data_IF_626100885746
#
_entry.id   IF_626100885746
#
_cell.length_a   1.000
_cell.length_b   1.000
_cell.length_c   1.000
_cell.angle_alpha   90.00
_cell.angle_beta   90.00
_cell.angle_gamma   90.00
#
_symmetry.space_group_name_H-M   'P 1'
#
loop_
_entity.id
_entity.type
_entity.pdbx_description
1 polymer ?
#
# COMPACT_ATOMS: atom_id res chain seq x y z
N UNK A 1 9.10 -20.18 54.37
CA UNK A 1 9.87 -20.10 52.82
C UNK A 1 9.02 -20.15 51.65
N UNK A 2 8.58 -18.85 51.20
CA UNK A 2 7.91 -18.58 50.01
C UNK A 2 8.22 -18.94 48.83
N UNK A 3 7.49 -19.31 47.76
CA UNK A 3 8.04 -19.59 46.65
C UNK A 3 7.73 -18.11 45.81
N UNK A 4 8.74 -17.76 45.56
CA UNK A 4 8.69 -16.48 44.59
C UNK A 4 8.22 -16.80 43.43
N UNK A 5 7.27 -16.11 42.83
CA UNK A 5 6.45 -16.49 41.84
C UNK A 5 7.48 -15.83 40.63
N UNK A 6 8.36 -15.82 40.02
CA UNK A 6 9.28 -15.06 38.94
C UNK A 6 7.86 -14.58 38.16
N UNK A 7 7.67 -13.07 37.92
CA UNK A 7 6.46 -12.78 37.10
C UNK A 7 7.39 -12.78 35.94
N UNK A 8 7.12 -13.72 34.53
CA UNK A 8 7.57 -14.02 33.50
C UNK A 8 7.34 -12.15 32.92
N UNK A 9 8.13 -11.92 32.59
CA UNK A 9 8.62 -10.24 31.99
C UNK A 9 8.14 -10.56 30.58
N UNK A 10 7.06 -10.26 29.64
CA UNK A 10 7.23 -11.16 28.67
C UNK A 10 7.75 -9.92 27.90
N UNK A 11 8.77 -9.99 27.03
CA UNK A 11 9.79 -9.02 26.53
C UNK A 11 9.43 -9.14 24.96
N UNK A 12 9.18 -7.66 24.70
CA UNK A 12 8.67 -7.34 23.27
C UNK A 12 9.85 -7.98 22.59
N UNK A 13 9.21 -8.22 21.39
CA UNK A 13 10.94 -8.71 19.77
C UNK A 13 11.61 -7.44 19.47
N UNK A 14 12.74 -7.87 18.54
CA UNK A 14 13.80 -6.68 18.73
C UNK A 14 13.05 -5.71 17.49
N UNK A 15 12.19 -5.39 16.80
CA UNK A 15 11.60 -4.76 15.80
C UNK A 15 10.53 -4.19 16.89
N UNK A 16 10.10 -4.57 17.41
CA UNK A 16 9.19 -3.95 17.83
C UNK A 16 9.23 -2.65 19.00
N UNK A 17 10.84 -2.77 19.34
CA UNK A 17 11.53 -1.89 20.50
C UNK A 17 12.05 -1.02 19.62
N UNK A 18 12.36 -1.20 18.46
CA UNK A 18 14.06 -0.92 17.39
C UNK A 18 13.07 0.51 17.56
N UNK A 19 14.05 1.92 16.99
CA UNK A 19 13.91 3.01 16.70
C UNK A 19 13.80 3.01 15.60
N UNK A 20 13.15 1.99 14.47
CA UNK A 20 13.08 2.12 13.36
C UNK A 20 12.10 3.35 12.84
N UNK A 21 11.38 3.46 13.25
CA UNK A 21 10.22 4.66 12.85
C UNK A 21 10.88 5.91 12.13
N UNK A 22 10.65 6.18 11.11
CA UNK A 22 11.13 7.21 10.32
C UNK A 22 10.53 8.68 11.04
N UNK A 23 9.43 9.08 11.95
CA UNK A 23 8.83 10.54 11.60
C UNK A 23 9.80 11.28 12.43
N UNK A 24 10.50 10.58 13.61
CA UNK A 24 11.55 11.71 14.29
C UNK A 24 12.77 12.53 12.62
N UNK A 25 12.94 12.02 11.93
CA UNK A 25 13.74 12.41 10.59
C UNK A 25 13.47 13.81 10.33
N UNK A 26 14.54 14.61 9.81
CA UNK A 26 14.13 15.86 9.83
C UNK A 26 13.48 15.87 8.24
N UNK A 27 13.25 15.01 7.00
CA UNK A 27 12.58 15.06 5.86
C UNK A 27 11.22 15.00 6.71
N UNK A 28 10.61 14.85 7.71
CA UNK A 28 9.23 14.99 8.14
C UNK A 28 8.83 16.38 8.53
N UNK A 29 9.97 17.43 8.39
CA UNK A 29 9.22 18.88 9.25
C UNK A 29 8.66 19.47 7.73
N UNK A 30 8.71 19.25 6.77
CA UNK A 30 7.45 19.49 5.68
C UNK A 30 5.62 19.03 6.01
N UNK A 31 6.36 17.87 6.08
CA UNK A 31 4.98 16.97 6.39
C UNK A 31 4.05 17.44 8.09
N UNK A 32 4.61 17.42 8.96
CA UNK A 32 4.23 18.71 10.37
C UNK A 32 3.85 19.59 9.85
N UNK A 33 4.86 20.66 9.40
CA UNK A 33 4.43 22.00 9.09
C UNK A 33 3.29 21.75 8.30
N UNK A 34 2.71 20.86 7.26
CA UNK A 34 1.35 20.96 6.74
C UNK A 34 0.52 20.72 7.73
N UNK A 35 0.61 19.61 8.65
CA UNK A 35 -0.41 19.20 9.46
C UNK A 35 -1.27 20.06 10.78
N UNK A 36 0.09 20.86 10.85
CA UNK A 36 0.04 22.14 11.80
C UNK A 36 -1.24 23.11 10.99
N UNK A 37 -0.55 23.43 10.11
CA UNK A 37 -0.91 25.02 9.44
C UNK A 37 -1.67 24.13 8.03
N UNK A 38 -2.37 23.65 8.05
CA UNK A 38 -2.92 23.03 6.47
C UNK A 38 -3.36 24.26 5.48
N UNK A 39 -3.52 24.78 4.51
CA UNK A 39 -3.90 25.39 3.41
C UNK A 39 -5.57 24.89 3.39
N UNK A 40 -6.75 26.41 3.65
CA UNK A 40 -7.72 25.74 2.94
C UNK A 40 -8.19 27.46 2.43
N UNK A 41 -8.72 27.55 1.10
CA UNK A 41 -9.21 28.80 -0.20
C UNK A 41 -9.46 29.55 0.86
N UNK A 42 -10.84 28.98 1.84
CA UNK A 42 -12.02 30.24 2.59
C UNK A 42 -11.80 30.60 4.17
N UNK A 43 -10.56 29.35 4.55
CA UNK A 43 -10.35 29.71 6.04
C UNK A 43 -9.39 29.88 6.79
N UNK A 44 -7.98 29.34 5.72
CA UNK A 44 -6.63 29.62 6.10
C UNK A 44 -6.09 29.41 4.79
N UNK A 45 -6.46 30.60 3.64
CA UNK A 45 -5.40 31.00 2.89
C UNK A 45 -3.93 31.48 2.93
N UNK A 46 -3.42 31.76 3.91
CA UNK A 46 -2.08 31.76 4.51
C UNK A 46 -1.47 30.20 4.61
N UNK A 47 -1.96 29.25 4.53
CA UNK A 47 -1.48 27.96 4.91
C UNK A 47 -1.00 27.19 4.28
N UNK A 48 -0.44 25.71 4.44
CA UNK A 48 0.37 25.13 3.86
C UNK A 48 0.14 24.04 2.57
N UNK A 49 0.40 24.73 1.61
CA UNK A 49 -0.44 23.68 0.65
C UNK A 49 0.34 22.19 0.28
N UNK A 50 -0.14 21.05 0.63
CA UNK A 50 0.68 19.88 0.27
C UNK A 50 0.99 19.86 -1.57
N UNK A 51 2.57 19.45 -1.70
CA UNK A 51 3.24 19.20 -2.81
C UNK A 51 4.00 18.11 -2.53
N UNK A 52 4.30 17.23 -1.77
CA UNK A 52 5.10 16.36 -1.10
C UNK A 52 4.23 14.85 -1.33
N UNK A 53 2.70 14.73 -1.39
CA UNK A 53 1.91 13.63 -1.46
C UNK A 53 1.97 13.26 -2.98
N UNK A 54 2.40 12.32 -3.48
CA UNK A 54 2.32 11.68 -4.77
C UNK A 54 0.61 10.68 -5.02
N UNK A 55 -0.22 11.43 -5.18
CA UNK A 55 -1.54 11.14 -5.28
C UNK A 55 -1.92 11.44 -6.63
N UNK A 56 -3.02 11.07 -7.06
CA UNK A 56 -4.47 11.41 -8.39
C UNK A 56 -5.18 11.33 -8.32
N UNK A 57 -5.51 12.64 -8.25
CA UNK A 57 -6.87 12.84 -8.08
C UNK A 57 -7.69 13.42 -9.38
N UNK A 58 -6.92 13.56 -10.23
CA UNK A 58 -7.46 14.05 -11.99
C UNK A 58 -8.87 13.36 -12.28
N UNK A 59 -8.80 12.47 -12.33
CA UNK A 59 -9.82 11.30 -12.93
C UNK A 59 -10.83 10.47 -12.18
N UNK A 60 -10.85 11.69 -10.60
CA UNK A 60 -11.87 10.84 -10.05
C UNK A 60 -13.05 10.93 -10.61
N UNK A 61 -13.48 11.62 -11.15
CA UNK A 61 -15.10 12.11 -12.15
C UNK A 61 -15.15 10.93 -13.09
N UNK A 62 -14.38 10.24 -13.82
CA UNK A 62 -14.56 9.41 -14.58
C UNK A 62 -15.25 8.25 -13.76
N UNK A 63 -14.09 8.07 -12.63
CA UNK A 63 -14.60 6.93 -12.39
C UNK A 63 -15.99 6.92 -11.68
N UNK A 64 -15.97 8.14 -10.80
CA UNK A 64 -17.51 8.31 -9.95
C UNK A 64 -18.60 8.16 -11.46
N UNK A 65 -18.35 8.57 -12.14
CA UNK A 65 -19.32 8.95 -13.85
C UNK A 65 -19.73 7.19 -14.17
N UNK A 66 -18.01 6.36 -13.98
CA UNK A 66 -18.59 5.03 -14.29
C UNK A 66 -19.48 4.47 -13.62
N UNK A 67 -19.68 4.31 -11.72
CA UNK A 67 -19.39 3.91 -11.41
C UNK A 67 -21.35 4.39 -11.10
N UNK A 68 -21.67 5.70 -11.27
CA UNK A 68 -23.48 6.05 -11.39
C UNK A 68 -23.95 5.44 -12.38
N UNK A 69 -23.33 5.59 -13.70
CA UNK A 69 -24.16 4.75 -14.90
C UNK A 69 -23.54 3.08 -14.74
N UNK A 70 -23.20 2.58 -13.92
CA UNK A 70 -22.56 1.07 -13.42
C UNK A 70 -23.21 0.72 -12.06
N UNK A 71 -24.43 0.81 -11.90
CA UNK A 71 -25.14 0.49 -10.29
C UNK A 71 -24.28 -0.66 -9.85
N UNK A 72 -23.79 -1.38 -8.74
CA UNK A 72 -23.90 -3.02 -8.46
C UNK A 72 -24.59 -3.73 -8.46
N UNK A 73 -25.09 -4.90 -9.47
CA UNK A 73 -25.60 -5.94 -8.48
C UNK A 73 -25.92 -6.87 -7.76
N UNK A 74 -25.93 -6.60 -6.79
CA UNK A 74 -25.47 -7.00 -5.40
C UNK A 74 -25.87 -8.92 -5.37
N UNK A 75 -25.81 -9.66 -6.34
CA UNK A 75 -26.18 -10.91 -6.47
C UNK A 75 -24.39 -11.34 -6.22
N UNK A 76 -24.18 -12.34 -5.45
CA UNK A 76 -22.70 -12.98 -4.70
C UNK A 76 -22.49 -12.54 -3.58
N UNK A 77 -23.07 -11.61 -2.90
CA UNK A 77 -22.64 -11.30 -1.04
C UNK A 77 -21.78 -12.45 -0.51
N UNK A 78 -22.72 -13.34 -0.66
CA UNK A 78 -22.18 -14.91 0.63
C UNK A 78 -21.06 -15.18 -0.42
N UNK A 79 -20.90 -15.49 -1.81
CA UNK A 79 -19.84 -15.88 -2.46
C UNK A 79 -18.82 -15.34 -1.83
N UNK A 80 -18.60 -13.85 -2.14
CA UNK A 80 -17.59 -12.48 -2.33
C UNK A 80 -17.50 -12.72 -0.30
N UNK A 81 -17.94 -12.60 0.50
CA UNK A 81 -17.90 -12.77 1.96
C UNK A 81 -17.33 -14.10 2.20
N UNK A 82 -17.59 -15.18 1.55
CA UNK A 82 -16.49 -16.46 1.91
C UNK A 82 -15.61 -17.01 1.29
N UNK A 83 -15.06 -15.92 0.35
CA UNK A 83 -13.78 -16.15 -0.76
C UNK A 83 -12.61 -15.86 0.09
N UNK A 84 -11.64 -16.43 -0.22
CA UNK A 84 -10.19 -16.71 0.92
C UNK A 84 -9.22 -17.45 0.13
N UNK A 85 -9.46 -17.49 -0.86
CA UNK A 85 -8.32 -18.12 -1.67
C UNK A 85 -7.96 -17.23 -2.19
N UNK A 86 -6.37 -17.78 -2.17
CA UNK A 86 -5.00 -16.95 -1.77
C UNK A 86 -4.53 -16.57 -3.28
N UNK A 87 -5.19 -17.21 -4.22
CA UNK A 87 -4.95 -16.86 -5.72
C UNK A 87 -5.72 -15.32 -6.05
N UNK A 88 -6.78 -14.98 -4.99
CA UNK A 88 -7.56 -14.22 -5.47
C UNK A 88 -8.60 -14.52 -6.74
N UNK A 89 -9.74 -13.47 -6.49
CA UNK A 89 -11.04 -13.94 -7.96
C UNK A 89 -9.70 -14.02 -9.32
N UNK A 90 -10.68 -15.16 -10.02
CA UNK A 90 -9.93 -15.43 -11.25
C UNK A 90 -10.64 -14.41 -12.24
N UNK A 91 -11.71 -14.00 -12.16
CA UNK A 91 -12.16 -12.48 -12.79
C UNK A 91 -11.44 -11.44 -12.77
N UNK A 92 -11.16 -10.93 -11.38
CA UNK A 92 -9.98 -9.81 -11.11
C UNK A 92 -8.60 -10.07 -11.91
N UNK A 93 -8.09 -11.26 -11.74
CA UNK A 93 -6.53 -11.32 -12.57
C UNK A 93 -6.74 -11.32 -13.57
N UNK A 94 -7.77 -11.59 -14.22
CA UNK A 94 -8.27 -11.78 -15.71
C UNK A 94 -8.49 -10.67 -16.08
N UNK A 95 -9.12 -9.91 -15.40
CA UNK A 95 -8.98 -8.57 -16.02
C UNK A 95 -7.95 -7.37 -15.87
N UNK A 96 -7.07 -7.75 -14.40
CA UNK A 96 -5.91 -7.31 -14.07
C UNK A 96 -4.56 -7.56 -15.10
N UNK A 97 -4.99 -8.47 -15.66
CA UNK A 97 -3.93 -9.30 -17.03
C UNK A 97 -4.01 -8.22 -18.32
N UNK A 98 -5.09 -8.05 -18.71
CA UNK A 98 -6.19 -7.83 -19.96
C UNK A 98 -5.47 -5.87 -19.49
N UNK A 99 -5.75 -5.42 -18.59
CA UNK A 99 -5.54 -4.38 -18.29
C UNK A 99 -3.89 -3.38 -18.13
N UNK A 100 -3.03 -4.40 -17.59
CA UNK A 100 -1.41 -4.55 -17.96
C UNK A 100 -1.45 -4.63 -19.55
N UNK A 101 -1.69 -5.72 -20.49
CA UNK A 101 -1.60 -5.52 -21.54
C UNK A 101 -1.63 -4.26 -22.40
N UNK A 102 -3.07 -3.47 -21.77
CA UNK A 102 -3.42 -2.46 -22.54
C UNK A 102 -2.56 -1.19 -22.05
N UNK A 103 -2.44 -1.06 -21.09
CA UNK A 103 -1.55 -0.12 -20.49
C UNK A 103 0.33 0.11 -21.53
N UNK A 104 0.14 -1.57 -21.36
CA UNK A 104 1.56 -1.87 -22.98
C UNK A 104 1.14 -1.43 -24.16
N UNK A 105 0.02 -1.01 -24.39
CA UNK A 105 -0.47 -0.77 -25.72
C UNK A 105 -0.43 -2.06 -26.51
N UNK A 106 -0.90 -3.03 -26.15
CA UNK A 106 -0.61 -4.52 -26.74
C UNK A 106 0.63 -4.96 -26.59
N UNK A 107 2.02 -4.74 -26.53
CA UNK A 107 3.32 -4.84 -26.66
C UNK A 107 3.14 -6.26 -25.81
N UNK A 108 2.99 -6.12 -24.98
CA UNK A 108 2.86 -7.31 -23.69
C UNK A 108 1.67 -8.12 -23.47
N UNK A 109 1.96 -9.96 -23.23
CA UNK A 109 0.63 -10.42 -22.57
C UNK A 109 1.16 -11.09 -21.52
N UNK A 110 0.08 -10.88 -20.30
CA UNK A 110 0.47 -11.31 -19.30
C UNK A 110 -0.67 -12.68 -18.68
N UNK A 111 0.03 -13.72 -18.51
CA UNK A 111 -1.07 -14.56 -17.79
C UNK A 111 -1.78 -14.58 -16.59
N UNK A 112 -3.21 -14.95 -16.42
CA UNK A 112 -3.71 -14.82 -15.13
C UNK A 112 -3.56 -15.53 -14.24
N UNK A 113 -2.75 -16.50 -14.49
CA UNK A 113 -2.72 -17.64 -13.75
C UNK A 113 -0.71 -17.61 -13.05
N UNK A 114 -0.60 -16.16 -13.57
CA UNK A 114 1.25 -15.66 -13.03
C UNK A 114 0.72 -14.54 -12.20
N UNK A 115 -0.59 -14.25 -11.82
CA UNK A 115 -0.56 -12.97 -11.57
C UNK A 115 -1.09 -13.24 -9.66
N UNK A 116 -0.53 -12.78 -9.04
CA UNK A 116 -0.63 -12.75 -7.37
C UNK A 116 -0.87 -11.35 -7.07
N UNK A 117 -1.92 -11.50 -6.63
CA UNK A 117 -2.36 -9.88 -5.70
C UNK A 117 -1.81 -9.81 -4.01
N UNK A 118 -1.27 -8.61 -3.94
CA UNK A 118 -0.98 -8.24 -2.88
C UNK A 118 -1.91 -7.37 -2.26
N UNK A 119 -1.71 -6.48 -0.73
CA UNK A 119 -2.22 -5.89 -0.50
C UNK A 119 -1.54 -4.45 -0.49
N UNK A 120 -1.44 -4.13 -1.72
CA UNK A 120 -0.77 -3.15 -2.47
C UNK A 120 0.66 -3.44 -2.51
N UNK A 121 0.84 -1.95 -2.94
CA UNK A 121 2.91 -2.43 -4.25
C UNK A 121 3.81 -2.32 -2.88
N UNK A 122 3.35 -2.10 -1.21
CA UNK A 122 3.76 -2.04 -0.29
C UNK A 122 4.68 -3.26 0.22
N UNK A 123 3.17 -4.24 0.05
CA UNK A 123 3.42 -5.93 0.40
C UNK A 123 3.71 -6.56 -0.50
N UNK A 124 3.52 -6.05 -2.02
CA UNK A 124 4.41 -6.88 -3.46
C UNK A 124 6.19 -6.56 -2.91
N UNK A 125 6.78 -5.28 -2.71
CA UNK A 125 7.75 -5.09 -2.73
C UNK A 125 8.69 -5.57 -1.19
N UNK A 126 7.90 -5.95 -0.01
CA UNK A 126 8.35 -6.94 1.02
C UNK A 126 8.19 -8.30 0.35
N UNK A 127 7.22 -8.40 -0.45
CA UNK A 127 7.09 -10.00 -0.60
C UNK A 127 8.27 -10.75 -1.23
N UNK A 128 8.38 -9.94 -2.33
CA UNK A 128 9.58 -9.68 -3.45
C UNK A 128 10.78 -10.32 -2.79
N UNK A 129 11.18 -9.03 -1.83
CA UNK A 129 12.46 -9.30 -0.83
C UNK A 129 12.41 -10.61 -0.31
N UNK A 130 11.69 -11.02 0.97
CA UNK A 130 11.20 -12.05 1.13
C UNK A 130 11.66 -13.46 0.06
N UNK A 131 11.39 -13.29 -0.87
CA UNK A 131 11.17 -14.54 -1.79
C UNK A 131 12.78 -14.51 -2.56
N UNK A 132 13.71 -13.14 -2.86
CA UNK A 132 14.58 -13.01 -3.64
C UNK A 132 15.89 -13.18 -2.64
N UNK A 133 15.81 -12.63 -1.26
CA UNK A 133 17.39 -12.43 -0.82
C UNK A 133 17.15 -13.21 1.05
N UNK A 134 18.00 -13.48 1.52
CA UNK A 134 18.26 -13.94 2.70
C UNK A 134 18.76 -12.27 3.61
N UNK A 135 18.29 -12.99 5.20
CA UNK A 135 19.14 -11.77 5.91
C UNK A 135 20.43 -11.72 5.57
N UNK A 136 20.75 -11.16 5.33
CA UNK A 136 22.14 -10.30 4.85
C UNK A 136 22.70 -10.61 3.51
N UNK A 137 21.72 -10.52 2.74
CA UNK A 137 21.85 -10.21 1.23
C UNK A 137 21.61 -8.64 1.12
N UNK A 138 21.65 -8.26 -0.28
CA UNK A 138 21.67 -7.09 -0.77
C UNK A 138 21.24 -6.74 -2.06
N UNK A 139 20.36 -5.51 -1.96
CA UNK A 139 19.07 -5.58 -3.41
C UNK A 139 19.88 -4.08 -4.00
N UNK A 140 20.53 -4.11 -4.93
CA UNK A 140 20.98 -2.96 -6.03
C UNK A 140 19.66 -2.31 -6.28
N UNK A 141 19.42 -0.77 -5.70
CA UNK A 141 18.68 0.46 -6.42
C UNK A 141 19.39 1.78 -6.89
N UNK A 142 18.92 1.78 -8.19
CA UNK A 142 19.41 3.19 -8.81
C UNK A 142 18.95 4.25 -8.00
N UNK A 143 19.98 5.91 -7.68
CA UNK A 143 19.40 6.90 -7.33
C UNK A 143 19.43 7.54 -8.21
N UNK A 144 18.17 8.99 -7.87
CA UNK A 144 17.86 8.51 -6.35
C UNK A 144 15.98 7.61 -6.77
N UNK A 145 15.96 7.30 -5.64
CA UNK A 145 15.01 6.21 -5.47
C UNK A 145 13.36 6.43 -4.81
N UNK A 146 12.92 5.87 -4.70
CA UNK A 146 11.54 6.34 -3.40
C UNK A 146 11.42 5.85 -2.63
N UNK A 147 11.78 6.85 -1.30
CA UNK A 147 12.19 6.79 0.38
C UNK A 147 11.53 5.55 0.93
N UNK A 148 10.38 4.97 0.69
CA UNK A 148 9.64 4.14 1.62
C UNK A 148 9.96 2.14 1.45
#
# INVERSE_FOLDING_TARGET
>A
MGIEIEQSCVQLSNIAISDTHGENSPYFAGWKAYDENPYHELTNSSGVIQMGLAENQVSFDLVEKYLEEHPEDYNGFRENALFQDYHGLKSFRTAMASFMEQIRGGRAKFDPERIVITAGATAANELLTFILANPGDALLVPTPYYPG
#
